data_IF_182320873574
#
_entry.id   IF_182320873574
#
_cell.length_a   1.000
_cell.length_b   1.000
_cell.length_c   1.000
_cell.angle_alpha   90.00
_cell.angle_beta   90.00
_cell.angle_gamma   90.00
#
_symmetry.space_group_name_H-M   'P 1'
#
loop_
_entity.id
_entity.type
_entity.pdbx_description
1 polymer ?
#
# COMPACT_ATOMS: atom_id res chain seq x y z
N UNK A 1 19.94 -8.11 -0.69
CA UNK A 1 19.59 -6.87 -0.94
C UNK A 1 18.66 -7.12 -2.39
N UNK A 2 17.77 -7.96 -2.66
CA UNK A 2 17.26 -8.16 -3.81
C UNK A 2 16.56 -7.08 -4.52
N UNK A 3 15.51 -5.89 -3.90
CA UNK A 3 14.98 -4.48 -4.48
C UNK A 3 15.93 -3.69 -4.73
N UNK A 4 17.30 -3.25 -3.97
CA UNK A 4 18.10 -2.37 -4.43
C UNK A 4 18.96 -3.52 -5.63
N UNK A 5 19.04 -4.28 -6.48
CA UNK A 5 19.62 -4.24 -7.41
C UNK A 5 18.61 -4.96 -8.41
N UNK A 6 17.36 -5.61 -7.72
CA UNK A 6 16.46 -5.92 -9.38
C UNK A 6 14.95 -5.04 -9.17
N UNK A 7 15.03 -3.76 -8.50
CA UNK A 7 13.77 -3.00 -8.31
C UNK A 7 13.18 -3.66 -7.90
N UNK A 8 11.81 -3.21 -7.85
CA UNK A 8 10.55 -3.83 -6.80
C UNK A 8 9.98 -4.79 -8.19
N UNK A 9 9.44 -6.02 -7.79
CA UNK A 9 8.90 -7.25 -8.55
C UNK A 9 7.50 -7.53 -8.60
N UNK A 10 6.92 -8.07 -9.11
CA UNK A 10 5.51 -8.49 -8.63
C UNK A 10 5.40 -9.91 -9.11
N UNK A 11 4.91 -10.28 -7.48
CA UNK A 11 4.85 -11.41 -7.35
C UNK A 11 5.88 -12.07 -7.96
N UNK A 12 6.99 -12.41 -7.29
CA UNK A 12 8.25 -12.85 -7.71
C UNK A 12 7.96 -13.74 -7.04
N UNK A 13 8.79 -15.31 -7.63
CA UNK A 13 8.62 -16.88 -7.42
C UNK A 13 8.89 -17.11 -5.78
N UNK A 14 10.07 -16.32 -5.77
CA UNK A 14 10.48 -16.49 -4.17
C UNK A 14 10.08 -15.50 -3.35
N UNK A 15 8.62 -15.10 -3.19
CA UNK A 15 8.32 -14.50 -2.58
C UNK A 15 7.08 -15.20 -1.77
N UNK A 16 6.62 -15.40 -0.57
CA UNK A 16 5.56 -15.67 0.63
C UNK A 16 4.51 -14.85 -0.22
N UNK A 17 3.14 -15.56 -0.70
CA UNK A 17 2.05 -15.06 -1.29
C UNK A 17 1.53 -14.54 -0.11
N UNK A 18 1.82 -14.32 1.10
CA UNK A 18 0.84 -13.87 2.36
C UNK A 18 0.93 -12.42 2.28
N UNK A 19 -0.31 -11.79 1.99
CA UNK A 19 -0.66 -10.62 2.03
C UNK A 19 -1.28 -9.71 0.75
N UNK A 20 -1.44 -10.38 -0.40
CA UNK A 20 -1.74 -10.23 -1.78
C UNK A 20 -3.68 -10.02 -1.73
N UNK A 21 -3.88 -9.64 -0.71
CA UNK A 21 -5.53 -9.45 -0.30
C UNK A 21 -6.03 -8.78 -1.77
N UNK A 22 -5.70 -8.14 -2.72
CA UNK A 22 -5.96 -7.17 -4.01
C UNK A 22 -5.00 -7.36 -5.28
N UNK A 23 -4.81 -9.11 -5.21
CA UNK A 23 -4.06 -9.14 -6.06
C UNK A 23 -2.02 -9.00 -6.34
N UNK A 24 -1.94 -8.87 -7.68
CA UNK A 24 -1.03 -9.13 -7.86
C UNK A 24 -0.37 -7.62 -8.08
N UNK A 25 0.80 -6.89 -7.23
CA UNK A 25 1.27 -5.46 -7.57
C UNK A 25 2.35 -5.16 -6.58
N UNK A 26 2.67 -3.94 -6.21
CA UNK A 26 3.44 -3.55 -5.23
C UNK A 26 2.52 -2.83 -4.04
N UNK A 27 2.90 -2.90 -3.22
CA UNK A 27 2.38 -2.67 -2.03
C UNK A 27 2.69 -1.54 -0.93
N UNK A 28 2.13 -0.33 -1.00
CA UNK A 28 2.64 0.93 -0.43
C UNK A 28 2.03 1.41 0.56
N UNK A 29 2.41 1.87 1.04
CA UNK A 29 1.30 2.03 2.61
C UNK A 29 1.90 3.81 2.21
N UNK A 30 0.76 5.04 2.95
CA UNK A 30 0.95 6.48 3.33
C UNK A 30 1.09 6.56 4.87
N UNK A 31 0.65 5.59 5.72
CA UNK A 31 1.23 5.57 7.10
C UNK A 31 2.71 4.33 7.61
N UNK A 32 3.59 5.42 8.15
CA UNK A 32 4.94 4.80 8.21
C UNK A 32 4.96 3.62 9.40
N UNK A 33 3.70 3.65 10.60
CA UNK A 33 3.51 2.57 11.28
C UNK A 33 3.15 1.19 10.39
N UNK A 34 1.88 1.25 9.71
CA UNK A 34 1.61 0.16 8.84
C UNK A 34 2.65 -0.06 7.95
N UNK A 35 3.96 0.32 7.51
CA UNK A 35 4.91 -0.39 7.34
C UNK A 35 5.75 -0.78 7.65
N UNK A 36 5.94 -0.58 9.11
CA UNK A 36 7.12 -0.99 10.20
C UNK A 36 6.04 -2.90 10.42
N UNK A 37 4.74 -3.03 10.44
CA UNK A 37 4.99 -3.98 10.59
C UNK A 37 4.98 -5.28 9.36
N UNK A 38 5.88 -4.88 8.40
CA UNK A 38 6.41 -6.03 7.57
C UNK A 38 8.37 -5.79 7.73
N UNK A 39 8.56 -4.91 8.35
CA UNK A 39 10.10 -5.27 8.89
C UNK A 39 10.23 -5.86 9.73
N UNK A 40 11.58 -6.53 9.86
CA UNK A 40 12.17 -7.58 10.48
C UNK A 40 13.56 -6.86 11.06
N UNK A 41 14.21 -6.59 12.00
CA UNK A 41 15.16 -6.18 12.51
C UNK A 41 16.35 -6.41 11.84
N UNK A 42 17.56 -5.82 11.10
CA UNK A 42 18.70 -6.11 11.09
C UNK A 42 19.57 -7.00 12.35
N UNK A 43 21.03 -7.63 11.86
CA UNK A 43 21.92 -7.99 12.91
C UNK A 43 22.40 -6.77 13.82
N UNK A 44 22.13 -5.59 13.31
CA UNK A 44 22.45 -4.67 14.45
C UNK A 44 21.05 -3.94 15.30
N UNK A 45 20.35 -4.55 14.89
CA UNK A 45 19.09 -4.24 15.79
C UNK A 45 18.29 -3.41 15.01
N UNK A 46 18.17 -3.03 14.08
CA UNK A 46 17.86 -1.66 13.21
C UNK A 46 16.77 -1.82 11.94
N UNK A 47 16.20 -0.92 11.83
CA UNK A 47 14.89 -1.59 10.79
C UNK A 47 15.09 -0.31 9.62
N UNK A 48 14.68 -0.75 8.12
CA UNK A 48 14.63 -0.25 7.20
C UNK A 48 13.73 -0.22 6.46
N UNK A 49 13.29 0.79 5.84
CA UNK A 49 12.00 0.94 5.04
C UNK A 49 11.85 2.31 4.10
N UNK A 50 11.68 1.97 2.48
CA UNK A 50 11.98 2.06 1.24
C UNK A 50 10.91 3.39 1.70
N UNK A 51 11.18 5.00 1.57
CA UNK A 51 10.35 6.21 0.57
C UNK A 51 9.87 5.89 -1.06
N UNK A 52 9.19 6.00 -1.14
CA UNK A 52 8.70 5.41 -2.96
C UNK A 52 7.93 6.63 -3.42
N UNK A 53 8.53 7.28 -4.71
CA UNK A 53 7.99 8.34 -5.59
C UNK A 53 6.98 7.30 -6.57
N UNK A 54 5.82 7.78 -6.19
CA UNK A 54 4.59 6.65 -7.01
C UNK A 54 4.21 7.58 -8.38
N UNK A 55 4.19 7.19 -9.27
CA UNK A 55 3.25 7.51 -10.39
C UNK A 55 1.72 6.76 -10.11
N UNK A 56 0.82 7.39 -9.49
CA UNK A 56 -0.65 6.42 -9.13
C UNK A 56 -1.25 6.41 -10.45
N UNK A 57 -1.49 7.34 -11.27
CA UNK A 57 -2.09 7.38 -12.84
C UNK A 57 -3.65 7.10 -12.09
N UNK A 58 -4.44 6.50 -12.95
CA UNK A 58 -5.75 6.31 -13.04
C UNK A 58 -5.93 5.77 -11.36
N UNK A 59 -6.29 5.82 -10.49
CA UNK A 59 -6.76 5.35 -9.25
C UNK A 59 -8.35 4.76 -9.38
N UNK A 60 -8.34 3.57 -8.40
CA UNK A 60 -9.65 3.14 -7.96
C UNK A 60 -9.38 3.08 -6.61
N UNK A 61 -10.68 4.20 -6.00
CA UNK A 61 -10.34 3.98 -4.73
C UNK A 61 -11.37 2.48 -4.47
N UNK A 62 -11.36 2.45 -3.22
CA UNK A 62 -12.07 1.43 -2.49
C UNK A 62 -12.44 1.30 -0.63
N UNK A 63 -13.71 1.66 -0.06
CA UNK A 63 -13.70 1.88 1.22
C UNK A 63 -13.80 0.50 1.82
N UNK A 64 -14.09 -0.32 1.30
CA UNK A 64 -14.97 -1.75 2.37
C UNK A 64 -14.15 -2.87 0.73
N UNK A 65 -13.90 -4.21 2.02
CA UNK A 65 -14.01 -5.27 1.48
C UNK A 65 -15.19 -5.78 1.16
N UNK A 66 -15.42 -6.65 -0.17
CA UNK A 66 -16.14 -7.19 -0.62
C UNK A 66 -16.33 -8.64 -0.07
N UNK A 67 -17.03 -9.47 0.03
CA UNK A 67 -16.96 -10.93 0.78
C UNK A 67 -16.42 -11.81 -0.23
N UNK A 68 -16.32 -11.47 -1.67
CA UNK A 68 -16.05 -12.31 -3.18
C UNK A 68 -14.33 -11.75 -2.97
N UNK A 69 -13.48 -11.19 -2.49
CA UNK A 69 -12.50 -10.78 -1.85
C UNK A 69 -11.64 -11.77 -1.44
N UNK A 70 -12.57 -12.18 -0.39
CA UNK A 70 -11.85 -13.09 0.71
C UNK A 70 -12.32 -14.42 0.18
N UNK A 71 -12.55 -15.24 -1.20
CA UNK A 71 -13.36 -16.38 -1.48
C UNK A 71 -13.10 -16.64 -2.99
N UNK A 72 -12.56 -15.54 -3.64
CA UNK A 72 -12.38 -16.40 -4.93
C UNK A 72 -10.59 -15.57 -5.14
N UNK A 73 -9.91 -16.37 -6.24
CA UNK A 73 -8.47 -16.07 -6.46
C UNK A 73 -8.40 -14.37 -7.25
N UNK A 74 -7.40 -13.73 -6.52
CA UNK A 74 -7.06 -12.28 -6.86
C UNK A 74 -6.95 -11.71 -8.41
N UNK A 75 -7.54 -12.99 -9.70
CA UNK A 75 -7.72 -11.82 -10.92
C UNK A 75 -8.55 -11.13 -11.34
N UNK A 76 -9.67 -11.01 -10.36
CA UNK A 76 -11.04 -10.23 -10.10
C UNK A 76 -10.94 -8.96 -9.80
N UNK A 77 -9.72 -8.75 -9.45
CA UNK A 77 -9.00 -7.91 -8.52
C UNK A 77 -8.89 -6.68 -9.46
N UNK A 78 -8.16 -6.70 -10.65
CA UNK A 78 -7.57 -6.00 -11.28
C UNK A 78 -8.46 -5.33 -12.38
N UNK A 79 -8.71 -3.86 -12.26
CA UNK A 79 -10.07 -3.33 -13.08
C UNK A 79 -9.46 -2.33 -13.83
N UNK A 80 -8.27 -2.85 -14.59
CA UNK A 80 -7.83 -1.86 -15.62
C UNK A 80 -7.20 -0.28 -15.05
N UNK A 81 -7.36 -0.36 -13.69
CA UNK A 81 -6.87 1.10 -12.98
C UNK A 81 -5.16 -0.03 -13.17
N UNK A 82 -4.66 1.70 -12.80
CA UNK A 82 -3.04 1.65 -12.58
C UNK A 82 -2.75 1.56 -11.26
N UNK A 83 -3.15 1.83 -10.05
CA UNK A 83 -3.48 1.48 -8.97
C UNK A 83 -4.94 1.71 -7.71
N UNK A 84 -5.01 0.92 -7.17
CA UNK A 84 -5.99 0.35 -6.16
C UNK A 84 -5.74 1.21 -5.33
N UNK A 85 -6.53 1.96 -4.77
CA UNK A 85 -6.47 2.51 -3.54
C UNK A 85 -7.50 2.48 -2.76
N UNK A 86 -6.70 1.39 -1.19
CA UNK A 86 -7.64 1.14 -0.38
C UNK A 86 -7.48 1.93 0.49
N UNK A 87 -8.90 2.83 0.83
CA UNK A 87 -8.75 3.53 2.26
C UNK A 87 -8.82 2.46 3.59
N UNK A 88 -7.80 2.86 4.66
CA UNK A 88 -8.02 2.47 5.54
C UNK A 88 -8.82 3.26 6.61
N UNK A 89 -9.26 2.59 7.58
CA UNK A 89 -9.84 3.43 9.34
C UNK A 89 -8.78 4.67 9.76
N UNK A 90 -7.55 4.30 9.17
CA UNK A 90 -6.93 5.52 9.67
C UNK A 90 -5.85 5.71 8.19
N UNK A 91 -6.13 6.84 8.03
CA UNK A 91 -5.25 7.95 6.72
C UNK A 91 -4.91 8.98 7.31
N UNK A 92 -3.83 9.40 5.78
CA UNK A 92 -3.50 10.88 6.25
C UNK A 92 -4.44 12.07 5.89
N UNK A 93 -4.72 13.26 6.69
CA UNK A 93 -5.99 13.52 6.70
C UNK A 93 -5.69 14.85 5.21
N UNK A 94 -5.01 14.74 4.43
CA UNK A 94 -4.38 15.02 3.12
C UNK A 94 -3.03 15.45 2.84
N UNK A 95 -2.42 15.82 2.38
CA UNK A 95 -0.55 16.11 1.83
C UNK A 95 -0.53 17.49 1.58
N UNK A 96 0.84 17.52 2.18
CA UNK A 96 1.48 18.31 1.77
C UNK A 96 1.54 18.40 0.64
N UNK A 97 1.69 19.25 -0.67
CA UNK A 97 2.68 19.09 -2.02
C UNK A 97 3.96 20.09 -2.11
N UNK A 98 4.99 19.06 -2.59
CA UNK A 98 6.27 19.80 -2.83
C UNK A 98 6.68 20.01 -4.72
N UNK A 99 7.16 21.19 -5.03
CA UNK A 99 7.12 20.46 -6.65
C UNK A 99 6.34 19.33 -7.07
N UNK A 100 5.51 19.75 -7.15
CA UNK A 100 4.34 18.50 -7.81
C UNK A 100 4.15 17.01 -7.38
N UNK A 101 4.50 16.82 -6.02
CA UNK A 101 4.53 15.46 -5.82
C UNK A 101 4.15 15.77 -3.63
N UNK A 102 2.65 15.35 -4.36
CA UNK A 102 1.90 15.07 -2.45
C UNK A 102 2.79 14.05 -1.41
N UNK A 103 2.98 14.72 -0.51
CA UNK A 103 3.17 13.93 0.18
C UNK A 103 2.43 13.95 1.73
N UNK A 104 1.71 12.84 2.06
CA UNK A 104 1.38 12.79 3.05
C UNK A 104 1.44 12.38 4.46
N UNK A 105 1.62 14.06 4.36
CA UNK A 105 2.17 14.46 6.13
C UNK A 105 1.50 14.87 7.08
N UNK A 106 -0.26 15.20 6.81
CA UNK A 106 -1.03 15.71 7.56
C UNK A 106 -1.07 14.36 8.56
N UNK A 107 -1.59 14.60 9.68
CA UNK A 107 -1.97 13.83 10.77
C UNK A 107 -3.22 12.33 10.35
N UNK A 108 -3.07 11.42 10.88
CA UNK A 108 -4.16 10.58 10.78
C UNK A 108 -5.73 10.91 10.74
N UNK A 109 -6.20 10.87 10.15
CA UNK A 109 -7.75 10.77 10.40
C UNK A 109 -8.22 9.58 10.52
N UNK A 110 -9.53 9.57 11.92
CA UNK A 110 -10.02 7.97 11.59
C UNK A 110 -11.13 8.15 10.15
N UNK A 111 -11.52 7.37 9.96
CA UNK A 111 -12.31 7.44 8.55
C UNK A 111 -14.06 7.38 8.94
N UNK A 112 -14.45 8.51 8.37
CA UNK A 112 -16.12 8.91 8.33
C UNK A 112 -16.19 7.32 8.21
N UNK A 113 -17.65 7.59 8.86
CA UNK A 113 -18.49 6.46 8.73
C UNK A 113 -19.43 5.52 7.64
N UNK A 114 -19.43 4.50 7.59
CA UNK A 114 -19.81 3.85 6.34
C UNK A 114 -20.99 3.90 6.46
N UNK A 115 -22.16 4.36 5.79
CA UNK A 115 -23.90 4.44 5.55
C UNK A 115 -24.12 3.19 5.26
N UNK A 116 -24.77 2.31 6.24
CA UNK A 116 -25.68 1.28 5.50
C UNK A 116 -25.69 -0.02 6.08
N UNK A 117 -25.99 -1.21 5.09
CA UNK A 117 -25.84 -2.58 4.86
C UNK A 117 -24.66 -2.63 4.51
N UNK A 118 -23.91 -1.92 4.14
CA UNK A 118 -22.64 -1.68 2.90
C UNK A 118 -20.97 -2.32 3.82
N UNK A 119 -21.96 -2.88 5.06
CA UNK A 119 -20.48 -3.27 6.17
C UNK A 119 -19.72 -4.61 4.89
N UNK A 120 -18.91 -4.37 4.33
CA UNK A 120 -18.21 -5.23 3.43
C UNK A 120 -17.57 -6.09 5.13
N UNK A 121 -17.01 -7.20 5.33
CA UNK A 121 -16.62 -8.03 6.21
C UNK A 121 -16.11 -7.48 7.20
N UNK A 122 -14.64 -6.72 6.84
CA UNK A 122 -13.58 -6.37 7.46
C UNK A 122 -13.56 -5.26 6.53
N UNK A 123 -12.61 -3.82 7.58
CA UNK A 123 -11.87 -2.91 7.21
C UNK A 123 -10.37 -3.25 7.24
N UNK A 124 -9.52 -2.76 7.10
CA UNK A 124 -8.23 -2.17 6.88
C UNK A 124 -7.83 -1.50 8.16
N UNK A 125 -6.61 -1.53 8.90
CA UNK A 125 -6.51 -0.59 9.71
C UNK A 125 -6.21 1.01 9.09
N UNK A 126 -5.36 0.74 8.21
CA UNK A 126 -4.59 1.68 7.46
C UNK A 126 -4.40 1.45 5.54
N UNK A 127 -4.37 2.69 5.16
CA UNK A 127 -4.27 2.69 3.53
C UNK A 127 -3.37 2.00 3.13
N UNK A 128 -3.88 1.67 1.81
CA UNK A 128 -2.78 0.74 1.28
C UNK A 128 -2.61 1.43 -0.71
N UNK A 129 -1.81 1.32 -1.08
CA UNK A 129 -1.96 1.43 -2.50
C UNK A 129 -1.52 0.07 -3.06
N UNK A 130 -1.94 -0.24 -4.24
CA UNK A 130 -1.60 -1.21 -5.02
C UNK A 130 -1.27 -0.81 -6.20
N UNK A 131 0.15 -0.69 -6.91
CA UNK A 131 0.82 -0.21 -8.20
C UNK A 131 0.92 -1.46 -8.99
N UNK A 132 -0.22 -1.66 -10.02
CA UNK A 132 0.36 -2.62 -11.05
C UNK A 132 1.38 -3.05 -11.74
N UNK A 133 1.93 -1.78 -12.01
CA UNK A 133 3.19 -1.54 -12.92
C UNK A 133 4.65 -1.29 -12.07
N UNK A 134 5.51 -1.87 -12.07
CA UNK A 134 6.31 -1.66 -11.12
C UNK A 134 7.43 -0.71 -12.02
N UNK A 135 7.35 -0.37 -12.92
CA UNK A 135 7.83 0.73 -13.84
C UNK A 135 7.44 2.20 -13.52
N UNK A 136 6.48 2.11 -12.26
CA UNK A 136 5.62 3.58 -11.86
C UNK A 136 5.86 3.75 -10.29
N UNK A 137 6.81 2.85 -10.02
CA UNK A 137 7.62 2.85 -8.22
C UNK A 137 9.22 3.38 -8.57
N UNK A 138 9.42 4.64 -7.78
CA UNK A 138 10.68 4.87 -7.80
C UNK A 138 10.89 4.83 -6.23
N UNK A 139 11.89 4.15 -5.88
CA UNK A 139 12.56 3.85 -4.66
C UNK A 139 13.69 5.68 -4.60
N UNK A 140 13.23 6.59 -3.43
CA UNK A 140 13.93 7.59 -3.57
C UNK A 140 15.09 8.05 -2.03
N UNK A 141 14.67 7.39 -0.87
CA UNK A 141 15.01 7.23 0.06
C UNK A 141 15.36 5.73 0.70
N UNK A 142 16.00 5.54 1.35
CA UNK A 142 16.26 4.51 2.58
C UNK A 142 16.44 5.49 3.95
N UNK A 143 15.27 5.01 4.74
CA UNK A 143 14.98 4.91 6.23
C UNK A 143 15.76 4.23 7.06
N UNK A 144 16.33 4.51 8.15
CA UNK A 144 16.69 3.62 8.97
C UNK A 144 16.26 3.60 10.19
N UNK A 145 15.74 2.85 10.82
CA UNK A 145 14.98 3.53 12.51
C UNK A 145 15.16 2.28 13.43
N UNK A 146 15.35 2.47 14.47
CA UNK A 146 15.22 1.51 16.00
C UNK A 146 13.69 1.02 16.26
#
# INVERSE_FOLDING_TARGET
MSILKNGFLVDPPSACRNGSLFGAGIYLADSFEKSTHYCAPSADNVNYMLICQTALGKVREMNTLPYRFMSQPSSDAERGEDTLHYIGDNYPAGSLTNDGIAMPLLPLRKRDEIPGDQYGYQTLNFSEYIVRNPHRVLPRYIVIYK
#
